data_IF_585459722258
#
_entry.id   IF_585459722258
#
_cell.length_a   1.000
_cell.length_b   1.000
_cell.length_c   1.000
_cell.angle_alpha   90.00
_cell.angle_beta   90.00
_cell.angle_gamma   90.00
#
_symmetry.space_group_name_H-M   'P 1'
#
loop_
_entity.id
_entity.type
_entity.pdbx_description
1 polymer ?
#
# COMPACT_ATOMS: atom_id res chain seq x y z
N UNK A 1 11.30 -6.33 1.97
CA UNK A 1 10.69 -5.17 0.86
C UNK A 1 10.93 -5.19 -0.79
N UNK A 2 9.97 -5.05 -1.38
CA UNK A 2 10.24 -4.81 -2.92
C UNK A 2 9.11 -3.46 -2.78
N UNK A 3 9.60 -2.79 -4.04
CA UNK A 3 8.81 -1.98 -4.82
C UNK A 3 8.76 -1.65 -6.23
N UNK A 4 7.83 -1.36 -6.81
CA UNK A 4 7.71 -1.28 -8.38
C UNK A 4 6.74 0.18 -8.17
N UNK A 5 8.39 0.98 -9.53
CA UNK A 5 8.01 2.29 -9.76
C UNK A 5 7.61 2.24 -11.12
N UNK A 6 6.85 3.60 -11.63
CA UNK A 6 6.93 3.37 -13.24
C UNK A 6 8.25 4.12 -13.42
N UNK A 7 8.40 4.74 -14.66
CA UNK A 7 10.02 4.96 -15.36
C UNK A 7 10.32 6.67 -14.58
N UNK A 8 9.31 7.45 -14.26
CA UNK A 8 9.68 8.48 -13.91
C UNK A 8 9.37 8.25 -12.37
N UNK A 9 9.87 7.18 -11.58
CA UNK A 9 9.29 7.17 -10.03
C UNK A 9 8.73 6.75 -9.33
N UNK A 10 7.22 7.01 -9.77
CA UNK A 10 6.18 7.52 -9.53
C UNK A 10 5.94 5.47 -8.90
N UNK A 11 4.99 5.71 -7.41
CA UNK A 11 4.86 4.05 -6.46
C UNK A 11 3.53 3.70 -7.33
N UNK A 12 3.88 2.16 -8.04
CA UNK A 12 2.47 1.59 -8.11
C UNK A 12 2.65 0.56 -7.22
N UNK A 13 3.61 -0.13 -6.93
CA UNK A 13 3.32 -1.06 -5.26
C UNK A 13 4.55 -1.18 -4.62
N UNK A 14 4.11 -1.22 -3.28
CA UNK A 14 5.01 -1.88 -2.39
C UNK A 14 4.36 -3.02 -1.68
N UNK A 15 5.56 -4.00 -1.60
CA UNK A 15 4.96 -5.59 -0.98
C UNK A 15 6.10 -5.71 0.06
N UNK A 16 5.68 -6.07 1.49
CA UNK A 16 6.52 -6.16 2.61
C UNK A 16 5.89 -7.63 3.39
N UNK A 17 6.84 -7.88 4.58
CA UNK A 17 6.29 -8.45 5.49
C UNK A 17 5.77 -7.93 6.82
N UNK A 18 4.35 -7.18 7.33
CA UNK A 18 3.63 -6.59 8.13
C UNK A 18 3.57 -7.41 9.31
N UNK A 19 3.91 -7.84 10.49
CA UNK A 19 3.71 -7.76 11.65
C UNK A 19 2.13 -8.09 12.04
N UNK A 20 1.36 -9.25 11.92
CA UNK A 20 0.15 -9.59 11.98
C UNK A 20 -0.26 -10.57 12.52
N UNK A 21 -1.34 -11.40 13.31
CA UNK A 21 -2.12 -11.91 14.08
C UNK A 21 -3.18 -12.79 13.09
N UNK A 22 -2.66 -12.09 11.98
CA UNK A 22 -3.89 -13.14 10.36
C UNK A 22 -2.91 -14.32 9.97
N UNK A 23 -3.05 -15.39 10.74
CA UNK A 23 -2.52 -16.51 10.81
C UNK A 23 -3.40 -17.45 10.69
N UNK A 24 -3.47 -18.84 10.63
CA UNK A 24 -4.29 -19.96 10.89
C UNK A 24 -4.32 -19.87 12.49
N UNK A 25 -3.21 -19.76 13.06
CA UNK A 25 -3.21 -19.90 14.59
C UNK A 25 -3.68 -18.90 15.42
N UNK A 26 -3.87 -17.49 14.52
CA UNK A 26 -3.95 -16.19 15.39
C UNK A 26 -3.12 -15.50 15.95
N UNK A 27 -2.00 -15.98 16.08
CA UNK A 27 -0.59 -15.93 16.62
C UNK A 27 0.53 -14.57 15.59
N UNK A 28 0.75 -13.64 16.26
CA UNK A 28 1.62 -12.79 15.81
C UNK A 28 2.75 -13.57 15.14
N UNK A 29 2.70 -13.47 13.40
CA UNK A 29 3.87 -13.61 13.06
C UNK A 29 4.09 -12.30 11.63
N UNK A 30 5.19 -11.95 10.89
CA UNK A 30 5.20 -11.45 9.63
C UNK A 30 4.67 -11.98 8.19
N UNK A 31 3.69 -11.57 8.32
CA UNK A 31 2.71 -11.84 7.12
C UNK A 31 2.89 -10.88 6.06
N UNK A 32 2.76 -11.99 4.53
CA UNK A 32 2.46 -10.52 3.68
C UNK A 32 1.49 -9.47 3.27
N UNK A 33 2.24 -8.48 2.85
CA UNK A 33 1.21 -7.32 2.82
C UNK A 33 1.87 -6.70 1.07
N UNK A 34 0.42 -6.38 0.88
CA UNK A 34 0.98 -5.23 -0.31
C UNK A 34 0.25 -3.66 -0.76
N UNK A 35 0.49 -2.80 -0.95
CA UNK A 35 -0.33 -1.56 -0.58
C UNK A 35 0.10 -1.38 -2.24
N UNK A 36 -0.85 -1.09 -3.10
CA UNK A 36 -1.18 -0.43 -4.23
C UNK A 36 -1.42 0.98 -4.32
N UNK A 37 -0.79 0.92 -5.50
CA UNK A 37 -1.20 3.04 -5.64
C UNK A 37 -2.08 2.70 -7.52
N UNK A 38 -3.23 3.20 -7.48
CA UNK A 38 -4.29 3.75 -8.52
C UNK A 38 -4.04 4.58 -9.62
N UNK A 39 -4.09 5.81 -8.47
CA UNK A 39 -3.81 7.12 -9.09
C UNK A 39 -2.58 8.33 -8.12
N UNK A 40 -2.22 9.06 -8.84
CA UNK A 40 -1.29 10.14 -8.31
C UNK A 40 -2.13 11.68 -8.54
N UNK A 41 -1.79 12.16 -7.38
CA UNK A 41 -2.05 13.61 -7.57
C UNK A 41 -1.15 14.84 -7.02
N UNK A 42 -0.94 16.14 -7.89
CA UNK A 42 -0.21 17.04 -7.43
C UNK A 42 -1.21 17.64 -6.56
N UNK A 43 -0.56 18.30 -5.51
CA UNK A 43 -1.03 19.42 -4.47
C UNK A 43 0.26 20.12 -3.84
N UNK A 44 0.18 21.18 -4.34
CA UNK A 44 1.19 22.07 -4.57
C UNK A 44 2.40 21.65 -5.06
N UNK A 45 3.73 21.53 -4.31
CA UNK A 45 4.92 20.59 -4.54
C UNK A 45 5.08 19.22 -4.87
N UNK A 46 4.07 18.85 -4.55
CA UNK A 46 4.08 17.26 -4.03
C UNK A 46 3.11 16.51 -4.87
N UNK A 47 3.93 15.48 -5.48
CA UNK A 47 2.94 14.31 -6.34
C UNK A 47 2.95 13.40 -5.40
N UNK A 48 1.80 12.82 -5.07
CA UNK A 48 1.75 11.70 -3.87
C UNK A 48 0.96 10.43 -4.83
N UNK A 49 0.59 9.29 -4.31
CA UNK A 49 -0.85 8.39 -4.61
C UNK A 49 -1.68 9.12 -3.68
N UNK A 50 -2.82 9.33 -4.86
CA UNK A 50 -4.02 10.23 -4.59
C UNK A 50 -5.39 8.59 -4.05
N UNK A 51 -4.98 7.73 -5.02
CA UNK A 51 -6.04 6.19 -4.80
C UNK A 51 -5.07 4.95 -4.67
N UNK A 52 -5.59 4.42 -3.65
CA UNK A 52 -4.55 3.16 -3.41
C UNK A 52 -5.60 2.26 -2.61
N UNK A 53 -4.86 1.05 -2.28
CA UNK A 53 -5.56 0.17 -1.58
C UNK A 53 -4.35 -0.76 -0.83
N UNK A 54 -4.68 -1.87 -0.48
CA UNK A 54 -4.17 -2.57 0.50
C UNK A 54 -4.19 -3.99 0.64
N UNK A 55 -3.95 -4.94 0.43
CA UNK A 55 -4.07 -6.30 0.94
C UNK A 55 -3.43 -7.13 1.91
N UNK A 56 -3.84 -8.42 2.39
CA UNK A 56 -3.08 -9.26 3.31
C UNK A 56 -2.83 -10.51 1.96
N UNK A 57 -2.09 -11.05 2.54
CA UNK A 57 -1.86 -12.49 1.42
C UNK A 57 -1.43 -12.06 0.04
N UNK A 58 -1.02 -10.84 -0.26
CA UNK A 58 -1.11 -10.43 -1.52
C UNK A 58 -0.85 -11.68 -2.87
N UNK A 59 -1.69 -12.24 -4.09
CA UNK A 59 -1.28 -13.17 -4.61
C UNK A 59 -0.98 -14.58 -4.76
N UNK A 60 -2.29 -15.09 -3.22
CA UNK A 60 -2.73 -16.41 -3.33
C UNK A 60 -3.86 -16.23 -2.62
N UNK A 61 -4.63 -17.46 -2.70
CA UNK A 61 -6.45 -17.98 -2.48
C UNK A 61 -6.97 -16.62 -1.47
N UNK A 62 -5.32 -16.72 -0.50
CA UNK A 62 -6.00 -15.64 0.97
C UNK A 62 -6.15 -14.32 0.93
N UNK A 63 -5.80 -13.96 -0.39
CA UNK A 63 -5.93 -12.70 -0.56
C UNK A 63 -7.13 -11.75 -0.08
N UNK A 64 -7.15 -10.87 0.81
CA UNK A 64 -8.12 -9.78 0.92
C UNK A 64 -7.88 -8.04 0.98
N UNK A 65 -8.63 -7.76 0.25
CA UNK A 65 -8.50 -5.99 0.56
C UNK A 65 -9.18 -5.57 2.20
N UNK A 66 -8.16 -4.87 2.94
CA UNK A 66 -8.35 -4.71 4.07
C UNK A 66 -8.45 -3.14 4.16
N UNK A 67 -7.64 -2.39 3.46
CA UNK A 67 -8.13 -1.05 3.40
C UNK A 67 -8.52 -0.43 1.87
N UNK A 68 -8.98 0.64 1.56
CA UNK A 68 -8.57 1.38 0.23
C UNK A 68 -9.09 3.36 1.03
N UNK A 69 -8.67 3.80 -0.01
CA UNK A 69 -8.40 5.36 0.87
C UNK A 69 -8.12 6.12 -0.92
N UNK A 70 -9.33 7.49 -0.73
CA UNK A 70 -9.03 8.76 -1.74
C UNK A 70 -8.34 9.34 -1.12
N UNK A 71 -6.82 10.57 -1.10
CA UNK A 71 -6.67 11.41 -0.81
C UNK A 71 -7.32 12.64 -1.39
N UNK A 72 -7.96 13.42 -0.54
CA UNK A 72 -8.84 14.31 -0.79
C UNK A 72 -7.92 15.67 -0.34
N UNK A 73 -7.08 15.88 0.87
CA UNK A 73 -6.54 17.03 1.09
C UNK A 73 -4.88 15.96 1.45
N UNK A 74 -3.63 16.94 1.30
CA UNK A 74 -2.67 16.78 2.15
C UNK A 74 -2.16 18.22 2.85
N UNK A 75 -1.79 17.86 4.04
CA UNK A 75 -0.71 18.61 5.02
C UNK A 75 0.34 18.81 5.23
N UNK A 76 1.12 19.27 4.66
CA UNK A 76 2.51 19.66 4.32
C UNK A 76 3.06 20.37 5.41
N UNK A 77 4.19 20.80 6.32
CA UNK A 77 5.61 21.66 6.30
C UNK A 77 6.72 21.84 5.57
N UNK A 78 6.64 22.62 5.31
CA UNK A 78 8.22 23.29 4.29
C UNK A 78 9.36 23.49 5.09
#
# INVERSE_FOLDING_TARGET
MTMRLESDGLLRELRLQRWSDLTDEGKYAWVPFAAHTEEERTFGDYTVPSRLHASWWPGTDREFEFFRAMVDTIHYSS
#
